data_IF_491388146479
#
_entry.id   IF_491388146479
#
_cell.length_a   1.000
_cell.length_b   1.000
_cell.length_c   1.000
_cell.angle_alpha   90.00
_cell.angle_beta   90.00
_cell.angle_gamma   90.00
#
_symmetry.space_group_name_H-M   'P 1'
#
loop_
_entity.id
_entity.type
_entity.pdbx_description
1 polymer ?
#
# COMPACT_ATOMS: atom_id res chain seq x y z
N UNK A 1 5.31 12.40 -15.05
CA UNK A 1 6.72 11.62 -14.43
C UNK A 1 7.18 12.16 -13.19
N UNK A 2 7.04 12.31 -12.00
CA UNK A 2 7.46 11.82 -10.74
C UNK A 2 7.71 10.30 -10.46
N UNK A 3 8.53 9.49 -10.69
CA UNK A 3 8.81 8.47 -10.30
C UNK A 3 9.92 7.98 -8.73
N UNK A 4 9.53 7.95 -7.76
CA UNK A 4 10.54 8.34 -6.75
C UNK A 4 10.43 6.50 -6.08
N UNK A 5 12.02 6.14 -5.97
CA UNK A 5 11.92 4.97 -5.11
C UNK A 5 12.11 5.29 -3.88
N UNK A 6 10.77 4.63 -3.13
CA UNK A 6 10.68 4.54 -1.55
C UNK A 6 11.72 3.31 -0.69
N UNK A 7 12.40 4.60 0.31
CA UNK A 7 13.33 4.57 1.44
C UNK A 7 12.78 4.61 2.80
N UNK A 8 13.28 4.09 3.26
CA UNK A 8 12.56 4.07 4.99
C UNK A 8 12.39 5.52 5.63
N UNK A 9 13.37 6.63 5.02
CA UNK A 9 12.53 7.60 5.22
C UNK A 9 11.50 8.02 4.88
N UNK A 10 11.16 7.95 3.72
CA UNK A 10 9.93 7.82 2.53
C UNK A 10 8.48 7.09 4.20
N UNK A 11 8.82 5.96 4.79
CA UNK A 11 8.03 4.91 5.50
C UNK A 11 8.07 5.96 6.65
N UNK A 12 8.33 6.44 7.15
CA UNK A 12 8.51 7.47 8.13
C UNK A 12 7.66 8.87 7.98
N UNK A 13 8.12 9.47 7.14
CA UNK A 13 7.09 10.62 6.38
C UNK A 13 6.01 10.38 6.20
N UNK A 14 5.77 9.26 5.27
CA UNK A 14 4.07 8.85 4.78
C UNK A 14 3.52 8.29 6.11
N UNK A 15 4.10 7.48 7.13
CA UNK A 15 3.18 7.18 8.39
C UNK A 15 2.92 8.55 9.25
N UNK A 16 3.70 9.01 9.15
CA UNK A 16 3.74 10.43 10.30
C UNK A 16 2.62 11.55 10.00
N UNK A 17 2.40 11.40 8.28
CA UNK A 17 2.05 12.15 7.96
C UNK A 17 0.68 11.94 7.73
N UNK A 18 0.03 10.28 7.47
CA UNK A 18 -1.26 9.69 7.66
C UNK A 18 -1.50 9.63 8.72
N UNK A 19 -0.97 9.61 9.82
CA UNK A 19 -1.19 9.75 11.05
C UNK A 19 -2.13 11.52 11.59
N UNK A 20 -1.26 12.71 10.80
CA UNK A 20 -1.89 13.93 10.87
C UNK A 20 -3.04 14.09 9.56
N UNK A 21 -3.17 13.81 8.75
CA UNK A 21 -4.20 13.54 7.85
C UNK A 21 -5.56 13.05 8.32
N UNK A 22 -5.18 11.69 8.87
CA UNK A 22 -6.08 10.28 9.59
C UNK A 22 -6.95 10.98 10.38
N UNK A 23 -7.17 11.92 10.97
CA UNK A 23 -8.14 12.28 11.57
C UNK A 23 -8.58 11.87 13.28
N UNK A 24 -7.49 10.73 13.36
CA UNK A 24 -7.58 10.14 14.79
C UNK A 24 -7.60 8.47 14.58
N UNK A 25 -8.09 8.15 13.41
CA UNK A 25 -8.42 6.59 12.91
C UNK A 25 -7.52 6.06 12.16
N UNK A 26 -7.41 4.73 11.40
CA UNK A 26 -6.53 3.90 10.32
C UNK A 26 -5.75 3.36 11.18
N UNK A 27 -5.49 2.70 12.38
CA UNK A 27 -4.89 1.60 12.37
C UNK A 27 -3.55 2.29 13.31
N UNK A 28 -2.45 1.32 14.15
CA UNK A 28 -1.39 1.85 14.79
C UNK A 28 -0.51 1.89 13.97
N UNK A 29 0.55 3.40 14.19
CA UNK A 29 1.78 3.77 13.58
C UNK A 29 2.39 2.81 13.54
N UNK A 30 2.82 2.23 14.67
CA UNK A 30 3.77 1.05 14.48
C UNK A 30 3.78 0.13 13.65
N UNK A 31 2.39 -0.64 13.42
CA UNK A 31 2.11 -1.64 12.56
C UNK A 31 2.53 -0.61 10.65
N UNK A 32 2.40 0.69 10.60
CA UNK A 32 2.40 1.14 9.39
C UNK A 32 3.91 1.41 9.28
N UNK A 33 4.75 1.66 10.07
CA UNK A 33 6.15 1.56 10.31
C UNK A 33 6.76 0.22 9.90
N UNK A 34 6.50 -0.42 10.53
CA UNK A 34 6.48 -2.17 10.66
C UNK A 34 6.68 -2.80 8.91
N UNK A 35 5.25 -2.28 8.16
CA UNK A 35 4.85 -2.92 7.27
C UNK A 35 5.63 -1.95 6.19
N UNK A 36 5.76 -0.72 6.28
CA UNK A 36 6.21 -0.11 5.22
C UNK A 36 7.64 -0.24 5.33
N UNK A 37 8.67 -0.92 6.10
CA UNK A 37 9.95 -0.48 6.08
C UNK A 37 10.39 -2.20 6.26
N UNK A 38 9.28 -3.03 5.95
CA UNK A 38 9.61 -4.63 5.61
C UNK A 38 9.12 -4.17 3.97
N UNK A 39 8.30 -3.57 3.34
CA UNK A 39 7.98 -3.66 1.82
C UNK A 39 9.30 -2.83 1.35
N UNK A 40 10.15 -1.48 1.71
CA UNK A 40 11.32 -1.09 1.38
C UNK A 40 12.47 -2.40 1.58
N UNK A 41 12.53 -3.14 2.22
CA UNK A 41 13.67 -3.54 2.51
C UNK A 41 13.63 -4.80 1.56
N UNK A 42 11.76 -5.78 1.31
CA UNK A 42 12.08 -6.56 0.26
C UNK A 42 11.96 -6.44 -1.09
N UNK A 43 11.80 -4.92 -1.42
CA UNK A 43 11.69 -4.60 -3.32
C UNK A 43 11.57 -3.20 -3.52
N UNK A 44 11.64 -2.25 -2.58
CA UNK A 44 11.83 -0.60 -2.87
C UNK A 44 10.79 -0.77 -3.56
N UNK A 45 9.37 -0.04 -3.03
CA UNK A 45 8.40 0.21 -3.80
C UNK A 45 8.34 1.46 -4.31
N UNK A 46 7.82 1.41 -6.10
CA UNK A 46 8.09 2.98 -6.51
C UNK A 46 6.77 3.46 -6.21
N UNK A 47 7.03 4.86 -5.80
CA UNK A 47 5.48 5.83 -5.99
C UNK A 47 5.58 6.31 -7.60
N UNK A 48 4.66 6.55 -8.24
CA UNK A 48 4.04 7.22 -9.46
C UNK A 48 2.99 8.56 -9.40
N UNK A 49 3.13 9.33 -9.77
CA UNK A 49 1.95 9.94 -10.14
C UNK A 49 0.69 9.46 -11.47
N UNK A 50 -0.47 10.04 -11.12
CA UNK A 50 -1.56 9.83 -11.65
C UNK A 50 -1.36 9.70 -13.33
N UNK A 51 -0.77 10.45 -13.59
CA UNK A 51 -0.08 11.05 -15.34
C UNK A 51 0.43 9.87 -15.90
N UNK A 52 1.14 8.91 -15.02
CA UNK A 52 2.11 7.55 -15.41
C UNK A 52 1.50 6.55 -15.90
N UNK A 53 0.09 6.79 -15.55
CA UNK A 53 -1.09 5.77 -15.71
C UNK A 53 -2.03 5.33 -16.91
N UNK A 54 -2.32 4.11 -17.32
CA UNK A 54 -2.53 4.21 -18.74
C UNK A 54 -4.31 4.20 -18.37
N UNK A 55 -4.90 4.99 -19.33
CA UNK A 55 -6.30 4.82 -18.79
C UNK A 55 -7.48 3.40 -19.26
N UNK A 56 -7.01 2.88 -19.69
CA UNK A 56 -7.74 1.43 -20.04
C UNK A 56 -7.44 0.25 -19.00
N UNK A 57 -6.18 0.71 -17.83
CA UNK A 57 -6.19 -0.26 -17.18
C UNK A 57 -6.33 0.49 -15.84
N UNK A 58 -6.82 -0.69 -14.70
CA UNK A 58 -7.20 -0.47 -13.54
C UNK A 58 -6.62 0.25 -12.53
N UNK A 59 -6.53 0.99 -11.19
CA UNK A 59 -6.18 0.97 -10.24
C UNK A 59 -6.42 0.07 -9.19
N UNK A 60 -5.74 -0.78 -7.73
CA UNK A 60 -6.20 -1.36 -7.06
C UNK A 60 -6.45 -0.56 -5.61
N UNK A 61 -7.18 -0.72 -5.24
CA UNK A 61 -7.48 0.10 -3.64
C UNK A 61 -6.98 -0.98 -2.60
N UNK A 62 -6.37 -1.30 -2.08
CA UNK A 62 -5.58 -2.01 -1.40
C UNK A 62 -5.78 -1.49 0.56
N UNK A 63 -6.52 -2.41 1.26
CA UNK A 63 -7.11 -1.83 2.65
C UNK A 63 -7.10 -3.44 3.05
N UNK A 64 -6.46 -3.19 4.70
CA UNK A 64 -6.24 -3.78 5.82
C UNK A 64 -7.62 -3.82 6.15
N UNK A 65 -8.63 -4.64 6.40
CA UNK A 65 -10.02 -4.70 6.49
C UNK A 65 -10.02 -5.91 8.11
N UNK A 66 -10.25 -5.29 9.36
CA UNK A 66 -10.07 -6.29 10.26
C UNK A 66 -10.90 -5.83 11.85
N UNK A 67 -10.72 -6.57 13.03
CA UNK A 67 -11.30 -6.08 14.32
C UNK A 67 -10.08 -5.54 14.98
N UNK A 68 -9.98 -3.94 15.24
CA UNK A 68 -8.74 -3.81 15.74
C UNK A 68 -8.27 -4.34 17.28
N UNK A 69 -9.19 -5.02 18.57
CA UNK A 69 -9.55 -5.56 19.38
C UNK A 69 -8.99 -7.08 19.47
N UNK A 70 -9.08 -7.50 18.30
CA UNK A 70 -9.14 -8.77 18.13
C UNK A 70 -7.32 -9.70 18.94
N UNK A 71 -7.77 -10.38 20.01
CA UNK A 71 -6.73 -11.24 20.07
C UNK A 71 -5.48 -12.07 19.70
N UNK A 72 -6.13 -12.62 18.25
CA UNK A 72 -5.51 -13.29 17.80
C UNK A 72 -5.33 -12.87 16.09
N UNK A 73 -5.32 -11.26 15.72
CA UNK A 73 -5.27 -11.05 14.25
C UNK A 73 -4.15 -11.40 13.58
N UNK A 74 -4.41 -12.44 12.20
CA UNK A 74 -3.42 -12.93 11.57
C UNK A 74 -3.50 -12.39 10.22
N UNK A 75 -2.65 -11.53 9.55
CA UNK A 75 -2.41 -11.57 8.34
C UNK A 75 -0.84 -12.49 8.03
N UNK A 76 -0.59 -12.86 6.81
CA UNK A 76 0.63 -13.43 6.55
C UNK A 76 1.07 -12.71 5.70
N UNK A 77 2.08 -12.50 5.29
CA UNK A 77 3.10 -11.57 4.13
C UNK A 77 2.65 -12.12 2.97
N UNK A 78 2.31 -13.57 2.46
CA UNK A 78 1.63 -14.07 1.50
C UNK A 78 0.79 -14.25 1.41
N UNK A 79 -0.51 -13.50 2.05
CA UNK A 79 -1.59 -12.88 1.99
C UNK A 79 -1.54 -11.77 0.79
N UNK A 80 -0.54 -11.10 1.21
CA UNK A 80 -0.18 -9.57 0.39
C UNK A 80 -0.65 -9.85 -1.06
N UNK A 81 0.43 -10.81 -1.09
CA UNK A 81 0.42 -10.99 -2.66
C UNK A 81 -0.48 -11.90 -3.02
N UNK A 82 -1.04 -12.94 -2.46
CA UNK A 82 -2.02 -13.93 -2.79
C UNK A 82 -3.40 -13.16 -3.35
N UNK A 83 -3.58 -11.97 -2.67
CA UNK A 83 -4.78 -11.28 -3.03
C UNK A 83 -4.98 -10.80 -3.89
N UNK A 84 -3.49 -10.00 -4.65
CA UNK A 84 -3.22 -9.41 -6.03
C UNK A 84 -3.19 -10.61 -7.29
N UNK A 85 -2.86 -11.41 -7.07
CA UNK A 85 -2.33 -12.86 -7.64
C UNK A 85 -3.79 -13.22 -7.83
N UNK A 86 -4.67 -13.43 -6.86
CA UNK A 86 -6.21 -13.60 -7.35
C UNK A 86 -6.77 -12.82 -7.89
N UNK A 87 -6.42 -11.54 -7.88
CA UNK A 87 -7.23 -10.54 -8.56
C UNK A 87 -7.01 -10.55 -9.89
N UNK A 88 -5.66 -10.83 -10.35
CA UNK A 88 -4.94 -10.71 -11.48
C UNK A 88 -5.78 -12.13 -12.54
N UNK A 89 -5.84 -13.58 -11.67
CA UNK A 89 -6.31 -14.39 -12.20
C UNK A 89 -7.74 -14.65 -13.13
N UNK A 90 -8.49 -13.78 -12.16
CA UNK A 90 -9.94 -13.52 -12.31
C UNK A 90 -10.78 -12.86 -13.14
N UNK A 91 -9.34 -11.24 -13.25
CA UNK A 91 -10.00 -10.13 -14.07
C UNK A 91 -9.23 -10.31 -15.23
N UNK A 92 -10.25 -9.23 -16.28
CA UNK A 92 -9.61 -9.08 -17.64
C UNK A 92 -9.11 -7.92 -18.04
N UNK A 93 -8.93 -7.24 -16.61
CA UNK A 93 -8.36 -5.56 -16.61
C UNK A 93 -6.60 -5.66 -16.56
N UNK A 94 -5.75 -5.25 -16.90
CA UNK A 94 -4.93 -5.23 -16.69
C UNK A 94 -4.57 -4.13 -15.59
N UNK A 95 -3.60 -4.42 -14.44
CA UNK A 95 -3.60 -3.33 -13.32
C UNK A 95 -2.81 -2.39 -13.54
N UNK A 96 -2.85 -1.09 -13.32
CA UNK A 96 -1.30 -0.21 -13.60
C UNK A 96 -0.60 -0.30 -12.29
N UNK A 97 -1.71 0.12 -10.95
CA UNK A 97 -0.84 -0.15 -9.72
C UNK A 97 -1.63 -0.08 -8.92
N UNK A 98 -1.25 0.25 -7.49
CA UNK A 98 -1.65 -0.01 -6.41
C UNK A 98 -2.23 1.42 -5.60
N UNK A 99 -2.77 1.61 -5.02
CA UNK A 99 -3.66 2.87 -4.07
C UNK A 99 -3.69 2.32 -2.78
N UNK A 100 -3.38 3.14 -2.09
CA UNK A 100 -3.91 3.30 -0.41
C UNK A 100 -5.43 3.52 -0.13
N UNK A 101 -5.98 2.67 0.68
CA UNK A 101 -7.33 3.43 0.77
C UNK A 101 -8.06 4.65 1.85
N UNK A 102 -6.86 4.91 2.28
CA UNK A 102 -6.81 6.20 3.23
C UNK A 102 -5.37 6.90 4.12
N UNK A 103 -5.59 8.11 3.93
CA UNK A 103 -4.23 8.57 4.48
C UNK A 103 -4.48 8.58 6.07
N UNK A 104 -3.83 7.08 6.48
CA UNK A 104 -3.88 7.18 8.20
C UNK A 104 -2.67 6.31 8.36
N UNK A 105 -2.27 6.55 9.91
CA UNK A 105 -1.17 6.05 10.33
C UNK A 105 -0.89 4.78 9.44
N UNK A 106 -1.30 3.71 9.56
CA UNK A 106 -1.05 2.35 9.28
C UNK A 106 -1.83 2.20 7.59
N UNK A 107 -2.66 2.75 7.24
CA UNK A 107 -3.47 2.20 5.92
C UNK A 107 -2.86 3.42 4.88
N UNK A 108 -2.25 3.88 5.26
CA UNK A 108 -0.89 5.07 4.34
C UNK A 108 -0.05 4.00 3.50
N UNK A 109 0.26 2.99 3.91
CA UNK A 109 1.46 2.55 3.40
C UNK A 109 0.52 0.58 2.66
N UNK A 110 -0.95 0.56 2.74
CA UNK A 110 -1.41 -0.34 2.46
C UNK A 110 -1.25 -0.54 1.30
N UNK A 111 -1.18 -1.90 0.50
CA UNK A 111 -0.36 -2.00 -1.10
C UNK A 111 1.49 -1.82 -1.41
N UNK A 112 1.49 -1.09 -0.04
CA UNK A 112 3.47 -1.14 -0.44
C UNK A 112 4.52 -2.42 -0.12
N UNK A 113 3.58 -3.54 0.23
CA UNK A 113 4.15 -4.98 0.42
C UNK A 113 3.78 -5.43 -1.18
N UNK A 114 2.82 -5.10 -1.43
CA UNK A 114 2.59 -5.98 -2.68
C UNK A 114 3.22 -5.60 -3.92
N UNK A 115 3.33 -3.82 -3.46
CA UNK A 115 3.55 -3.09 -4.71
C UNK A 115 5.31 -3.79 -5.03
N UNK A 116 5.87 -3.57 -4.12
CA UNK A 116 7.33 -4.85 -3.44
C UNK A 116 7.28 -5.73 -4.26
N UNK A 117 6.49 -6.50 -3.43
CA UNK A 117 6.17 -7.62 -4.06
C UNK A 117 6.06 -8.25 -5.57
N UNK A 118 5.49 -7.34 -6.18
CA UNK A 118 4.82 -7.72 -7.28
C UNK A 118 5.65 -6.88 -8.82
N UNK A 119 6.55 -5.92 -7.99
CA UNK A 119 6.71 -5.41 -8.99
C UNK A 119 5.73 -3.81 -9.67
N UNK A 120 5.01 -3.89 -9.04
CA UNK A 120 3.52 -2.78 -9.29
C UNK A 120 3.47 -1.49 -8.39
N UNK A 121 3.85 -0.53 -9.31
CA UNK A 121 4.05 0.94 -8.70
C UNK A 121 2.71 0.92 -7.54
N UNK A 122 3.02 2.17 -6.52
CA UNK A 122 2.35 2.48 -5.90
C UNK A 122 1.96 3.78 -6.45
N UNK A 123 0.88 4.37 -6.44
CA UNK A 123 0.14 5.49 -7.67
C UNK A 123 -0.10 6.52 -6.00
N UNK A 124 0.50 7.84 -6.34
CA UNK A 124 0.35 8.94 -5.75
C UNK A 124 -1.35 9.32 -5.75
N UNK A 125 -2.55 8.62 -5.23
CA UNK A 125 -4.03 8.72 -5.21
C UNK A 125 -4.66 8.18 -4.46
N UNK A 126 -4.37 8.62 -3.21
CA UNK A 126 -4.84 7.96 -2.10
C UNK A 126 -6.61 7.95 -2.08
N UNK A 127 -7.21 7.41 -1.79
CA UNK A 127 -8.69 7.66 -1.45
C UNK A 127 -9.20 8.21 -0.07
#
# INVERSE_FOLDING_TARGET
MSRIVLMDEHVEAAVLGGAVLGGGGGGAMQRGLDLGHLAVRIGHPVLIGSEDCEDEKVLVTCSGVGAPAAKKAFVSPRSYWRTIELLQMHSSSLINGLITNECRGNAIVNGWLQGALLDLPIVDLPC
#
